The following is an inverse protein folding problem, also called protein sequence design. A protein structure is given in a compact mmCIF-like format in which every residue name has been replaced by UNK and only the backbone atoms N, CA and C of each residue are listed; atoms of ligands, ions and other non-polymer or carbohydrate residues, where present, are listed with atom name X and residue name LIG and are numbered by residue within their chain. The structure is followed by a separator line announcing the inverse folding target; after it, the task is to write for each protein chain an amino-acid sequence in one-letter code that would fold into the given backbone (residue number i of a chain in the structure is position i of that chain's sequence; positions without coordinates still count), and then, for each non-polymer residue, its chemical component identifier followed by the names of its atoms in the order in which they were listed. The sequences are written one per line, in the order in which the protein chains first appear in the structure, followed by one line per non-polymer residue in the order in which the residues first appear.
data_IF_706790452322
#
_entry.id   IF_706790452322
#
_cell.length_a   1.000
_cell.length_b   1.000
_cell.length_c   1.000
_cell.angle_alpha   90.00
_cell.angle_beta   90.00
_cell.angle_gamma   90.00
#
_symmetry.space_group_name_H-M   'P 1'
#
loop_
_entity.id
_entity.type
_entity.pdbx_description
1 polymer ?
#
# COMPACT_ATOMS: atom_id res chain seq x y z
N UNK A 1 -27.52 4.47 12.77
CA UNK A 1 -27.08 4.81 11.28
C UNK A 1 -26.00 3.90 11.29
N UNK A 2 -25.32 3.60 10.08
CA UNK A 2 -24.17 3.03 9.75
C UNK A 2 -23.35 4.08 9.44
N UNK A 3 -21.60 4.00 10.23
CA UNK A 3 -20.80 4.92 9.92
C UNK A 3 -20.04 4.75 8.89
N UNK A 4 -20.07 4.18 8.05
CA UNK A 4 -19.83 3.49 6.42
C UNK A 4 -19.78 4.71 5.89
N UNK A 5 -20.93 5.26 5.36
CA UNK A 5 -21.20 6.12 4.14
C UNK A 5 -20.67 6.99 4.20
N UNK A 6 -21.07 7.81 5.85
CA UNK A 6 -20.65 8.78 6.07
C UNK A 6 -18.71 9.16 5.97
N UNK A 7 -18.64 8.14 6.42
CA UNK A 7 -16.94 7.76 6.56
C UNK A 7 -16.38 7.92 4.80
N UNK A 8 -16.56 7.28 3.88
CA UNK A 8 -16.67 6.82 2.13
C UNK A 8 -16.97 8.04 2.13
N UNK A 9 -17.39 9.30 2.72
CA UNK A 9 -17.98 10.83 2.17
C UNK A 9 -16.86 11.69 2.61
N UNK A 10 -16.67 11.87 3.69
CA UNK A 10 -15.46 12.36 4.29
C UNK A 10 -14.32 12.28 3.32
N UNK A 11 -13.64 10.68 3.45
CA UNK A 11 -12.67 10.39 2.55
C UNK A 11 -12.60 11.10 0.93
N UNK A 12 -13.68 10.59 0.53
CA UNK A 12 -13.78 11.25 -1.23
C UNK A 12 -13.48 12.64 -1.28
N UNK A 13 -14.11 13.46 -0.26
CA UNK A 13 -13.92 14.99 -0.13
C UNK A 13 -12.64 15.40 0.07
N UNK A 14 -12.16 14.73 1.29
CA UNK A 14 -10.64 15.07 1.33
C UNK A 14 -9.66 14.73 0.52
N UNK A 15 -10.02 13.48 -0.62
CA UNK A 15 -9.32 13.12 -1.76
C UNK A 15 -9.51 14.28 -3.08
N UNK A 16 -11.18 14.42 -3.23
CA UNK A 16 -11.30 15.52 -4.24
C UNK A 16 -10.79 17.00 -4.03
N UNK A 17 -10.46 17.48 -3.22
CA UNK A 17 -10.30 19.04 -2.14
C UNK A 17 -8.33 18.74 -2.21
N UNK A 18 -7.93 17.55 -2.23
CA UNK A 18 -6.42 17.78 -2.57
C UNK A 18 -6.10 17.59 -4.19
N UNK A 19 -6.49 16.61 -4.59
CA UNK A 19 -7.15 16.58 -6.27
C UNK A 19 -7.06 17.81 -6.73
N UNK A 20 -7.87 18.84 -6.39
CA UNK A 20 -8.23 20.22 -6.87
C UNK A 20 -7.07 21.46 -6.93
N UNK A 21 -6.67 21.14 -5.17
CA UNK A 21 -5.27 21.93 -4.92
C UNK A 21 -3.71 21.49 -6.13
N UNK A 22 -3.91 20.56 -6.23
CA UNK A 22 -2.59 19.89 -6.91
C UNK A 22 -3.24 20.32 -8.64
N UNK A 23 -4.15 20.65 -8.94
CA UNK A 23 -4.66 21.24 -10.04
C UNK A 23 -3.98 22.40 -9.79
N UNK A 24 -4.73 23.48 -9.08
CA UNK A 24 -4.03 24.82 -9.06
C UNK A 24 -2.78 24.71 -8.68
N UNK A 25 -2.05 24.33 -8.15
CA UNK A 25 -0.92 23.88 -7.51
C UNK A 25 0.02 23.81 -9.32
N UNK A 26 -0.25 22.95 -10.52
CA UNK A 26 0.01 22.07 -11.49
C UNK A 26 -0.02 23.50 -12.83
N UNK A 27 -0.98 24.31 -12.46
CA UNK A 27 -1.70 25.13 -13.10
C UNK A 27 -0.51 26.57 -12.99
N UNK A 28 -0.22 26.62 -12.11
CA UNK A 28 0.91 28.03 -11.77
C UNK A 28 2.34 27.78 -12.70
N UNK A 29 2.40 29.05 -13.21
CA UNK A 29 3.55 28.78 -14.30
C UNK A 29 4.77 28.89 -12.86
N UNK A 30 5.72 28.21 -13.27
CA UNK A 30 7.06 27.57 -12.36
C UNK A 30 7.60 26.28 -11.99
N UNK A 31 8.49 25.62 -11.69
CA UNK A 31 9.08 24.73 -10.57
C UNK A 31 8.32 24.55 -9.85
N UNK A 32 7.20 23.53 -10.49
CA UNK A 32 6.36 22.30 -9.48
C UNK A 32 7.44 21.75 -8.78
N UNK A 33 7.07 21.17 -7.71
CA UNK A 33 7.36 20.35 -6.95
C UNK A 33 8.68 18.87 -7.25
N UNK A 34 9.30 18.69 -6.63
CA UNK A 34 10.36 17.69 -6.83
C UNK A 34 9.52 16.10 -7.32
N UNK A 35 9.64 14.82 -8.41
CA UNK A 35 9.78 13.76 -7.79
C UNK A 35 10.03 13.40 -6.55
N UNK A 36 9.26 12.31 -5.94
CA UNK A 36 9.66 11.72 -4.92
C UNK A 36 10.97 10.73 -5.11
N UNK A 37 11.77 10.84 -3.89
CA UNK A 37 12.79 9.80 -3.53
C UNK A 37 12.97 8.39 -3.12
N UNK A 38 11.51 8.19 -2.55
CA UNK A 38 11.01 6.86 -2.34
C UNK A 38 9.38 6.58 -2.25
N UNK A 39 9.08 5.68 -1.98
CA UNK A 39 7.91 5.41 -1.76
C UNK A 39 7.48 4.21 -0.60
N UNK A 40 6.57 4.00 -0.27
CA UNK A 40 6.04 3.24 0.88
C UNK A 40 4.50 2.79 -0.47
N UNK A 41 4.80 1.09 -1.31
CA UNK A 41 4.37 0.83 -2.45
C UNK A 41 3.28 -0.41 -1.49
N UNK A 42 3.20 -0.48 -0.51
CA UNK A 42 2.39 -1.94 -0.16
C UNK A 42 2.81 -2.31 1.65
N UNK A 43 2.36 -3.35 1.97
CA UNK A 43 0.79 -3.93 1.49
C UNK A 43 0.17 -3.14 1.77
N UNK A 44 -1.30 -3.35 1.40
CA UNK A 44 -2.57 -2.52 1.74
C UNK A 44 -2.74 -3.70 3.37
N UNK A 45 -2.95 -2.85 4.16
CA UNK A 45 -3.75 -4.00 5.38
C UNK A 45 -2.47 -3.85 6.73
N UNK A 46 -0.99 -3.99 5.71
CA UNK A 46 0.33 -4.21 6.24
C UNK A 46 1.28 -3.39 7.40
N UNK A 47 0.54 -2.70 8.09
CA UNK A 47 1.07 -1.37 8.70
C UNK A 47 1.66 -0.20 8.08
N UNK A 48 1.57 0.19 6.70
CA UNK A 48 2.11 0.98 6.22
C UNK A 48 1.67 2.50 6.68
N UNK A 49 0.75 3.06 7.35
CA UNK A 49 -0.33 3.98 7.98
C UNK A 49 1.29 4.29 9.15
N UNK A 50 1.33 3.35 9.88
CA UNK A 50 2.13 3.46 10.76
C UNK A 50 4.18 4.02 10.56
N UNK A 51 4.71 3.25 9.06
CA UNK A 51 6.13 3.65 9.28
C UNK A 51 5.71 4.81 8.57
N UNK A 52 4.58 5.38 7.61
CA UNK A 52 4.26 6.42 7.04
C UNK A 52 4.48 7.70 8.13
N UNK A 53 3.58 7.38 9.09
CA UNK A 53 4.12 8.81 10.71
C UNK A 53 5.39 8.65 11.01
N UNK A 54 6.17 7.13 11.10
CA UNK A 54 7.14 7.20 11.88
C UNK A 54 8.13 7.92 10.32
N UNK A 55 8.04 8.02 9.17
CA UNK A 55 9.12 8.58 8.34
C UNK A 55 8.45 10.55 8.20
N UNK A 56 7.58 10.40 8.38
CA UNK A 56 6.78 11.38 8.47
C UNK A 56 7.40 12.64 9.53
N UNK A 57 7.79 11.93 10.39
CA UNK A 57 8.26 12.85 11.88
C UNK A 57 9.72 12.53 11.79
N UNK A 58 10.44 12.46 10.64
CA UNK A 58 11.94 12.03 10.35
C UNK A 58 12.41 13.27 9.68
N UNK A 59 13.31 14.66 10.79
CA UNK A 59 13.40 16.04 10.13
C UNK A 59 13.86 16.11 9.19
N UNK A 60 14.73 15.39 7.82
CA UNK A 60 15.34 15.22 6.73
C UNK A 60 14.10 15.03 5.36
N UNK A 61 12.34 14.51 6.20
CA UNK A 61 11.89 13.76 5.46
C UNK A 61 10.89 14.74 5.56
N UNK A 62 10.19 15.13 3.73
CA UNK A 62 9.07 15.68 3.13
C UNK A 62 8.09 14.75 2.72
N UNK A 63 6.97 15.19 3.65
CA UNK A 63 5.77 13.75 3.01
C UNK A 63 4.91 14.95 1.89
N UNK A 64 4.54 14.52 0.66
CA UNK A 64 3.82 14.71 -0.01
C UNK A 64 3.16 14.90 1.04
N UNK A 65 1.98 15.98 0.22
CA UNK A 65 0.13 16.97 0.65
C UNK A 65 -0.62 15.68 1.30
N UNK A 66 -0.84 14.59 0.93
CA UNK A 66 -1.44 13.50 2.25
C UNK A 66 -0.88 12.44 0.94
N UNK A 67 -1.53 11.29 2.01
CA UNK A 67 -1.24 9.80 2.21
C UNK A 67 -2.29 9.30 1.05
N UNK A 68 -1.55 8.20 -0.04
CA UNK A 68 -2.36 7.52 -0.80
C UNK A 68 -2.75 8.43 -2.02
N UNK A 69 -1.77 8.96 -2.36
CA UNK A 69 -1.57 9.74 -3.83
C UNK A 69 -2.24 9.07 -5.34
N UNK A 70 -2.36 7.82 -5.19
CA UNK A 70 -2.95 6.67 -6.12
C UNK A 70 -2.28 7.21 -7.75
N UNK A 71 -1.45 8.28 -7.74
CA UNK A 71 -0.26 8.38 -9.14
C UNK A 71 -0.57 7.22 -9.68
N UNK A 72 0.60 5.93 -9.48
CA UNK A 72 0.58 5.05 -10.41
C UNK A 72 -0.36 4.39 -11.09
N UNK A 73 -1.78 4.48 -10.51
CA UNK A 73 -2.62 3.76 -10.23
C UNK A 73 -3.53 4.59 -11.06
N UNK A 74 -5.00 4.89 -10.23
CA UNK A 74 -5.70 5.52 -10.49
C UNK A 74 -5.49 7.17 -11.22
N UNK A 75 -4.68 7.49 -11.18
CA UNK A 75 -4.42 8.43 -11.81
C UNK A 75 -3.04 8.86 -13.03
N UNK A 76 -2.76 7.82 -13.24
CA UNK A 76 -1.56 7.82 -14.07
C UNK A 76 -1.63 8.78 -15.36
N UNK A 77 -2.63 8.80 -16.20
CA UNK A 77 -3.01 9.99 -17.03
C UNK A 77 -3.20 10.90 -16.82
N UNK A 78 -3.28 12.01 -15.43
CA UNK A 78 -2.93 13.22 -14.89
C UNK A 78 -1.48 13.89 -14.95
N UNK A 79 -0.40 12.80 -15.53
CA UNK A 79 0.80 13.34 -15.91
C UNK A 79 1.98 13.46 -14.83
N UNK A 80 2.99 13.75 -15.18
CA UNK A 80 3.91 14.03 -14.02
C UNK A 80 3.90 14.97 -13.77
N UNK A 81 3.92 16.18 -14.39
CA UNK A 81 3.38 17.65 -13.38
C UNK A 81 2.02 17.87 -12.33
N UNK A 82 1.06 16.94 -12.44
CA UNK A 82 -0.02 17.27 -11.52
C UNK A 82 0.80 16.46 -10.77
N UNK A 83 1.51 14.92 -10.75
CA UNK A 83 2.12 14.70 -9.57
C UNK A 83 2.78 15.05 -8.69
N UNK A 84 4.19 15.80 -9.00
CA UNK A 84 5.03 16.73 -8.69
C UNK A 84 4.58 17.84 -8.16
N UNK A 85 3.35 18.52 -7.72
CA UNK A 85 2.21 19.51 -7.77
C UNK A 85 1.89 19.23 -6.17
N UNK A 86 2.09 17.75 -5.82
CA UNK A 86 1.90 16.85 -5.04
C UNK A 86 3.22 17.34 -3.83
N UNK A 87 4.19 17.42 -4.26
CA UNK A 87 5.77 17.53 -3.27
C UNK A 87 5.86 18.89 -3.42
N UNK A 88 6.78 19.31 -2.20
CA UNK A 88 8.11 20.00 -2.12
C UNK A 88 8.73 20.32 -3.16
N UNK A 89 9.36 21.58 -3.61
CA UNK A 89 10.63 22.25 -3.97
C UNK A 89 11.72 20.56 -3.49
N UNK A 90 12.22 20.47 -4.53
CA UNK A 90 13.58 19.77 -4.03
C UNK A 90 14.52 20.16 -2.91
N UNK A 91 15.35 20.10 -1.91
CA UNK A 91 15.86 20.51 -1.02
C UNK A 91 17.15 19.68 -0.59
N UNK A 92 18.10 19.91 -1.07
CA UNK A 92 19.62 19.31 -0.70
C UNK A 92 19.28 19.08 0.79
N UNK A 93 19.74 17.50 0.84
CA UNK A 93 20.05 16.41 2.48
C UNK A 93 18.69 16.71 2.76
N UNK A 94 17.45 16.51 2.09
CA UNK A 94 16.09 16.19 2.07
C UNK A 94 15.63 15.68 0.93
N UNK A 95 15.21 14.32 1.79
CA UNK A 95 14.06 13.20 0.90
C UNK A 95 12.63 13.76 0.76
N UNK A 96 11.93 13.25 -0.29
CA UNK A 96 10.75 13.56 -0.03
C UNK A 96 9.79 11.73 -0.37
N UNK A 97 8.49 11.36 0.19
CA UNK A 97 7.98 10.33 -0.17
C UNK A 97 6.14 10.75 -0.57
N UNK A 98 5.44 9.57 -1.02
CA UNK A 98 4.31 9.20 -0.64
C UNK A 98 4.23 7.60 -0.26
N UNK A 99 3.00 6.93 0.23
CA UNK A 99 2.61 5.80 0.73
C UNK A 99 1.39 5.41 -0.07
N UNK A 100 1.20 4.37 -0.81
CA UNK A 100 -0.02 4.30 -1.71
C UNK A 100 0.05 2.64 -1.84
N UNK A 101 -0.81 1.98 -0.80
CA UNK A 101 -0.47 0.65 -0.31
C UNK A 101 -0.95 -0.22 -1.49
N UNK A 102 -1.60 0.46 -2.35
CA UNK A 102 -1.92 0.01 -3.38
C UNK A 102 -1.14 -0.83 -4.72
N UNK A 103 -0.34 0.20 -4.85
CA UNK A 103 1.17 -0.14 -5.78
C UNK A 103 1.70 -1.42 -5.75
N UNK A 104 1.90 -1.99 -4.50
CA UNK A 104 2.42 -3.23 -4.93
C UNK A 104 1.62 -4.43 -5.21
N UNK A 105 0.41 -4.26 -5.38
CA UNK A 105 -0.32 -5.63 -6.11
C UNK A 105 -1.01 -5.18 -7.19
N UNK A 106 -0.94 -4.19 -8.22
CA UNK A 106 -1.78 -3.40 -9.47
C UNK A 106 -0.56 -3.52 -10.38
N UNK A 107 -1.03 -4.56 -11.32
CA UNK A 107 -0.32 -4.75 -12.26
C UNK A 107 0.69 -4.08 -12.93
N UNK A 108 -0.18 -2.78 -13.59
CA UNK A 108 0.36 -1.75 -14.85
C UNK A 108 1.65 -1.21 -13.69
N UNK A 109 1.45 -1.32 -12.52
CA UNK A 109 2.15 -0.07 -11.62
C UNK A 109 3.66 -0.44 -11.43
N UNK A 110 4.01 -1.99 -11.21
CA UNK A 110 5.90 -1.43 -11.46
C UNK A 110 6.58 -0.65 -12.84
N UNK A 111 5.78 -1.06 -14.02
CA UNK A 111 6.25 -0.78 -15.23
C UNK A 111 6.12 0.82 -15.22
N UNK A 112 5.63 1.60 -14.88
CA UNK A 112 4.99 2.94 -14.61
C UNK A 112 5.71 3.67 -13.98
N UNK A 113 6.30 3.14 -12.31
CA UNK A 113 7.25 3.49 -11.28
C UNK A 113 8.50 3.34 -11.98
N UNK A 114 9.15 2.22 -12.26
CA UNK A 114 10.23 2.09 -13.48
C UNK A 114 10.43 3.10 -14.54
N UNK A 115 9.24 3.32 -15.07
CA UNK A 115 9.89 4.41 -16.52
C UNK A 115 9.61 5.84 -15.44
N UNK A 116 8.93 6.53 -14.57
CA UNK A 116 8.78 7.69 -14.33
C UNK A 116 9.67 8.18 -12.99
N UNK A 117 10.38 7.12 -12.39
CA UNK A 117 11.61 7.44 -10.87
C UNK A 117 12.01 6.03 -11.00
N UNK A 118 13.19 6.57 -11.90
CA UNK A 118 14.23 5.20 -12.22
C UNK A 118 15.55 5.37 -11.06
N UNK A 119 15.32 5.92 -10.09
CA UNK A 119 16.46 6.15 -8.95
C UNK A 119 15.35 6.02 -7.58
N UNK A 120 14.44 6.26 -7.14
CA UNK A 120 13.57 5.75 -6.26
C UNK A 120 13.73 5.11 -5.48
N UNK A 121 13.57 4.81 -4.40
CA UNK A 121 13.63 3.51 -3.38
C UNK A 121 12.23 3.14 -2.94
N UNK A 122 12.26 2.07 -2.58
CA UNK A 122 10.62 1.49 -2.11
C UNK A 122 10.80 0.79 -1.15
N UNK A 123 9.50 0.61 -0.43
CA UNK A 123 9.47 -0.19 0.98
C UNK A 123 8.08 -1.01 0.76
N UNK A 124 8.69 -2.03 1.10
CA UNK A 124 7.11 -2.97 1.04
C UNK A 124 6.50 -3.49 2.77
N UNK A 125 6.04 -3.61 3.35
CA UNK A 125 5.78 -4.20 4.42
C UNK A 125 4.73 -5.42 4.07
N UNK A 126 5.06 -6.71 4.44
CA UNK A 126 4.22 -7.85 4.19
C UNK A 126 3.71 -8.56 5.32
N UNK A 127 2.43 -9.16 5.71
CA UNK A 127 1.95 -9.21 7.28
C UNK A 127 1.43 -10.74 6.15
N UNK A 128 1.09 -11.62 7.58
CA UNK A 128 0.30 -12.83 7.67
C UNK A 128 -0.76 -12.66 6.00
N UNK A 129 -0.55 -13.74 5.52
CA UNK A 129 -2.08 -13.03 4.39
C UNK A 129 -3.25 -13.71 4.94
N UNK A 130 -3.40 -14.81 5.76
CA UNK A 130 -4.78 -14.94 6.12
C UNK A 130 -5.11 -13.79 7.46
N UNK A 131 -4.72 -13.25 7.98
CA UNK A 131 -4.67 -12.04 8.96
C UNK A 131 -4.67 -10.37 8.00
N UNK A 132 -4.22 -10.69 7.38
CA UNK A 132 -4.38 -9.71 6.09
C UNK A 132 -5.63 -9.56 5.16
N UNK A 133 -5.95 -10.93 4.60
CA UNK A 133 -7.17 -10.26 3.96
C UNK A 133 -8.26 -10.78 4.98
N UNK A 134 -8.25 -10.89 6.25
CA UNK A 134 -9.70 -10.44 6.96
C UNK A 134 -9.63 -9.13 7.88
N UNK A 135 -7.99 -8.69 7.39
CA UNK A 135 -8.26 -7.46 7.77
C UNK A 135 -8.41 -6.31 6.64
N UNK A 136 -8.69 -7.01 5.27
CA UNK A 136 -8.85 -5.89 4.38
C UNK A 136 -10.42 -6.25 4.03
N UNK A 137 -10.75 -7.36 4.22
CA UNK A 137 -12.43 -7.42 4.20
C UNK A 137 -13.32 -6.88 5.42
N UNK A 138 -12.89 -6.92 6.40
CA UNK A 138 -13.17 -6.05 7.93
C UNK A 138 -13.17 -4.41 6.99
N UNK A 139 -12.27 -3.61 6.69
CA UNK A 139 -12.17 -2.32 6.11
C UNK A 139 -13.21 -2.53 5.20
N UNK A 140 -13.14 -2.84 3.58
CA UNK A 140 -14.24 -3.16 3.20
C UNK A 140 -15.76 -3.07 3.46
N UNK A 141 -15.85 -4.05 4.97
CA UNK A 141 -16.83 -4.01 5.15
C UNK A 141 -17.46 -2.93 5.81
N UNK A 142 -16.33 -2.37 6.42
CA UNK A 142 -16.93 -0.73 7.31
C UNK A 142 -16.94 0.33 6.40
N UNK A 143 -16.72 0.27 4.78
CA UNK A 143 -17.42 1.67 4.52
C UNK A 143 -18.65 1.08 3.40
N UNK A 144 -19.41 -0.06 4.07
CA UNK A 144 -20.32 -0.76 3.47
C UNK A 144 -20.63 -1.32 2.15
N UNK A 145 -19.24 -1.85 1.49
CA UNK A 145 -19.36 -1.92 0.16
C UNK A 145 -19.05 -3.49 0.16
N UNK A 146 -18.76 -4.54 0.96
CA UNK A 146 -19.00 -5.79 0.92
C UNK A 146 -20.20 -6.03 1.58
N UNK A 147 -21.28 -6.72 0.67
CA UNK A 147 -22.27 -7.35 1.67
C UNK A 147 -22.16 -9.10 2.07
N UNK A 148 -21.31 -9.82 1.27
CA UNK A 148 -21.07 -11.07 1.85
C UNK A 148 -20.56 -11.32 2.89
N UNK A 149 -20.55 -12.60 3.81
CA UNK A 149 -19.68 -12.41 4.59
C UNK A 149 -17.85 -13.15 4.47
N UNK A 150 -17.31 -13.45 4.92
CA UNK A 150 -16.20 -13.49 4.84
C UNK A 150 -15.79 -14.62 4.20
N UNK A 151 -16.21 -15.67 4.20
CA UNK A 151 -15.78 -17.13 3.37
C UNK A 151 -16.65 -17.14 1.90
N UNK A 152 -18.27 -16.48 2.14
CA UNK A 152 -18.71 -16.02 0.68
C UNK A 152 -18.27 -14.86 -0.26
N UNK A 153 -17.92 -13.95 0.50
CA UNK A 153 -16.87 -13.08 0.00
C UNK A 153 -15.30 -13.46 -0.69
N UNK A 154 -14.43 -14.36 0.05
CA UNK A 154 -13.61 -15.54 -0.38
C UNK A 154 -13.95 -16.56 -1.71
N UNK A 155 -14.97 -16.95 -1.65
CA UNK A 155 -15.62 -17.53 -2.58
C UNK A 155 -15.80 -17.00 -4.27
N UNK A 156 -16.77 -16.01 -3.93
CA UNK A 156 -16.57 -14.78 -4.87
C UNK A 156 -15.81 -14.20 -5.66
N UNK A 157 -14.41 -14.15 -4.72
CA UNK A 157 -13.47 -13.10 -5.34
C UNK A 157 -12.99 -13.41 -6.73
N UNK A 158 -12.48 -14.77 -7.16
CA UNK A 158 -12.05 -14.89 -8.26
C UNK A 158 -12.59 -14.52 -9.15
N UNK A 159 -14.56 -14.76 -9.43
CA UNK A 159 -15.22 -14.24 -10.63
C UNK A 159 -15.21 -12.98 -10.39
N UNK A 160 -15.45 -12.34 -9.21
CA UNK A 160 -15.25 -10.78 -9.44
C UNK A 160 -14.10 -9.94 -9.95
N UNK A 161 -12.96 -10.71 -9.55
CA UNK A 161 -11.24 -10.33 -10.00
C UNK A 161 -11.76 -10.45 -11.71
N UNK A 162 -11.84 -11.62 -11.90
CA UNK A 162 -11.50 -11.70 -13.52
C UNK A 162 -12.93 -11.36 -14.47
N UNK A 163 -13.88 -11.20 -14.08
CA UNK A 163 -14.87 -10.40 -14.78
C UNK A 163 -14.34 -8.44 -14.57
N UNK A 164 -14.08 -8.12 -13.39
CA UNK A 164 -13.93 -6.73 -13.68
C UNK A 164 -12.41 -6.55 -14.82
N UNK A 165 -11.46 -7.72 -15.01
CA UNK A 165 -10.38 -7.75 -15.59
C UNK A 165 -10.14 -7.82 -17.10
N UNK A 166 -11.69 -8.39 -17.42
CA UNK A 166 -11.68 -9.06 -18.98
C UNK A 166 -10.85 -7.46 -19.87
N UNK A 167 -11.44 -5.84 -19.47
CA UNK A 167 -10.79 -4.99 -20.52
C UNK A 167 -9.58 -4.44 -19.88
N UNK A 168 -8.68 -5.19 -18.98
CA UNK A 168 -7.83 -4.32 -18.60
C UNK A 168 -7.36 -4.23 -17.07
N UNK A 169 -6.36 -4.38 -16.77
CA UNK A 169 -6.58 -4.38 -15.18
C UNK A 169 -6.34 -2.42 -14.85
N UNK A 170 -6.59 -1.18 -15.95
CA UNK A 170 -6.46 0.00 -15.80
C UNK A 170 -8.12 0.75 -15.91
N UNK A 171 -9.01 -0.26 -16.10
CA UNK A 171 -10.55 0.04 -16.16
C UNK A 171 -10.96 0.63 -14.87
N UNK A 172 -12.01 1.75 -14.58
CA UNK A 172 -12.43 1.79 -13.76
C UNK A 172 -13.34 0.45 -13.03
N UNK A 173 -13.91 -0.34 -13.40
CA UNK A 173 -14.20 -1.81 -12.69
C UNK A 173 -12.82 -2.11 -12.14
N UNK A 174 -12.32 -2.76 -13.03
CA UNK A 174 -10.62 -3.10 -12.71
C UNK A 174 -10.08 -2.78 -11.05
N UNK A 175 -10.06 -1.21 -11.25
CA UNK A 175 -9.76 -0.75 -9.66
C UNK A 175 -10.10 -1.00 -9.14
N UNK A 176 -11.62 -0.67 -9.31
CA UNK A 176 -12.86 -1.32 -8.35
C UNK A 176 -12.71 -2.06 -7.52
N UNK A 177 -12.50 -3.65 -8.28
CA UNK A 177 -12.69 -4.87 -7.95
C UNK A 177 -11.49 -5.18 -7.01
N UNK A 178 -9.90 -4.92 -7.66
CA UNK A 178 -8.76 -4.76 -7.16
C UNK A 178 -8.60 -3.98 -5.92
N UNK A 179 -8.84 -2.78 -6.05
CA UNK A 179 -9.03 -2.21 -4.60
C UNK A 179 -9.88 -2.57 -3.51
N UNK A 180 -11.23 -3.62 -3.25
CA UNK A 180 -11.88 -3.58 -2.61
C UNK A 180 -12.24 -4.89 -2.01
N UNK A 181 -12.08 -5.99 -3.21
CA UNK A 181 -12.69 -7.79 -3.31
C UNK A 181 -11.70 -8.57 -3.29
N UNK A 182 -9.92 -7.81 -3.32
CA UNK A 182 -9.16 -8.70 -3.82
C UNK A 182 -8.65 -9.18 -2.53
N UNK A 183 -8.86 -9.58 -1.57
CA UNK A 183 -8.85 -10.26 -0.33
C UNK A 183 -7.54 -11.35 -0.50
N UNK A 184 -8.26 -12.61 -0.47
CA UNK A 184 -6.45 -13.77 -0.76
C UNK A 184 -6.06 -13.18 -1.70
N UNK A 185 -6.14 -13.04 -3.01
CA UNK A 185 -4.80 -12.93 -4.00
C UNK A 185 -4.04 -11.90 -3.66
N UNK A 186 -4.02 -10.60 -2.86
CA UNK A 186 -3.43 -9.74 -2.38
C UNK A 186 -2.33 -10.45 -1.46
N UNK A 187 -2.54 -12.08 -0.98
CA UNK A 187 -1.31 -12.83 -0.22
C UNK A 187 -1.00 -13.10 -0.41
N UNK A 188 -0.68 -13.56 -2.15
CA UNK A 188 0.15 -14.12 -3.02
C UNK A 188 1.44 -13.17 -3.17
N UNK A 189 2.53 -12.56 -2.19
CA UNK A 189 3.28 -11.73 -2.92
C UNK A 189 4.35 -12.03 -3.08
N UNK A 190 5.16 -13.28 -3.65
CA UNK A 190 5.77 -13.76 -4.28
C UNK A 190 5.61 -13.20 -5.71
N UNK A 191 3.80 -13.73 -6.33
CA UNK A 191 4.08 -12.71 -7.71
C UNK A 191 3.97 -11.34 -7.85
N UNK A 192 3.38 -10.69 -6.79
CA UNK A 192 3.81 -9.43 -6.85
C UNK A 192 4.69 -8.71 -6.97
N UNK A 193 5.67 -9.09 -5.97
CA UNK A 193 7.28 -8.82 -6.29
C UNK A 193 7.90 -9.59 -7.48
N UNK A 194 7.40 -10.68 -7.88
CA UNK A 194 8.37 -10.97 -9.41
C UNK A 194 7.83 -9.83 -10.42
N UNK A 195 6.83 -9.28 -10.38
CA UNK A 195 6.09 -7.81 -10.90
C UNK A 195 7.30 -7.04 -11.06
N UNK A 196 7.64 -6.01 -9.58
CA UNK A 196 8.38 -5.27 -9.07
C UNK A 196 9.95 -5.89 -9.45
N UNK A 197 10.39 -7.03 -9.69
CA UNK A 197 12.07 -7.82 -9.87
C UNK A 197 12.03 -7.42 -11.42
N UNK A 198 10.85 -7.72 -11.88
CA UNK A 198 10.93 -7.49 -13.68
C UNK A 198 11.06 -6.49 -14.19
N UNK A 199 11.20 -5.05 -13.65
CA UNK A 199 11.06 -3.87 -13.69
C UNK A 199 12.33 -3.29 -13.10
N UNK A 200 12.89 -3.19 -11.56
CA UNK A 200 13.69 -2.31 -11.08
C UNK A 200 14.55 -3.59 -10.40
N UNK A 201 15.92 -3.50 -10.20
CA UNK A 201 16.99 -4.07 -9.43
C UNK A 201 16.59 -4.18 -8.02
N UNK A 202 17.08 -5.66 -7.70
CA UNK A 202 16.16 -5.90 -5.49
C UNK A 202 16.99 -5.03 -4.54
N UNK A 203 17.62 -4.30 -5.13
CA UNK A 203 18.47 -3.63 -4.25
C UNK A 203 17.90 -1.91 -4.17
N UNK A 204 16.81 -1.89 -4.94
CA UNK A 204 15.89 -0.86 -4.61
C UNK A 204 14.71 -0.64 -3.94
N UNK A 205 14.62 -2.08 -3.46
CA UNK A 205 12.88 -2.79 -3.07
C UNK A 205 13.54 -3.28 -1.94
N UNK A 206 13.31 -3.17 -0.29
CA UNK A 206 13.48 -3.27 0.86
C UNK A 206 11.62 -3.85 1.48
N UNK A 207 11.97 -4.86 1.35
CA UNK A 207 10.70 -5.54 2.12
C UNK A 207 10.80 -5.69 3.44
N UNK A 208 10.00 -5.72 4.67
CA UNK A 208 9.82 -6.31 5.96
C UNK A 208 8.60 -7.03 6.66
N UNK A 209 8.67 -7.63 6.90
CA UNK A 209 7.38 -8.66 7.81
C UNK A 209 7.02 -7.15 8.82
N UNK A 210 5.35 -7.28 8.12
CA UNK A 210 4.66 -6.52 9.66
C UNK A 210 4.75 -6.35 11.09
N UNK A 211 4.97 -8.04 11.44
CA UNK A 211 5.35 -8.71 12.64
C UNK A 211 6.65 -8.81 13.27
N UNK A 212 7.73 -8.39 12.54
CA UNK A 212 8.76 -7.88 12.70
C UNK A 212 8.86 -6.45 13.13
N UNK A 213 7.70 -5.69 12.63
CA UNK A 213 7.67 -4.01 12.91
C UNK A 213 6.94 -3.91 14.29
N UNK A 214 6.26 -5.13 14.79
CA UNK A 214 5.63 -5.08 15.91
C UNK A 214 6.02 -5.27 16.59
N UNK A 215 6.70 -6.16 16.93
CA UNK A 215 7.51 -6.61 17.71
C UNK A 215 8.83 -5.47 18.21
N UNK A 216 9.40 -5.34 16.82
CA UNK A 216 10.47 -3.81 17.51
C UNK A 216 10.82 -3.33 16.41
N UNK A 217 9.63 -2.00 16.46
CA UNK A 217 9.50 -1.32 15.72
C UNK A 217 10.87 -0.37 15.34
N UNK A 218 11.72 0.00 16.66
CA UNK A 218 12.71 0.61 16.60
C UNK A 218 13.71 0.16 15.47
N UNK A 219 14.10 -1.12 15.58
CA UNK A 219 15.04 -2.11 14.79
C UNK A 219 15.02 -2.13 13.40
N UNK A 220 12.85 -2.45 13.66
CA UNK A 220 12.70 -2.11 11.61
C UNK A 220 12.81 -0.76 11.39
N UNK A 221 12.12 -0.04 11.97
CA UNK A 221 12.50 1.53 11.18
C UNK A 221 13.89 2.20 10.95
N UNK A 222 15.28 1.69 12.45
CA UNK A 222 16.27 1.49 11.67
C UNK A 222 16.93 1.05 10.57
N UNK A 223 16.16 -0.20 10.40
CA UNK A 223 16.12 -0.54 8.80
C UNK A 223 16.26 -0.01 7.84
N UNK A 224 14.83 0.48 7.58
CA UNK A 224 14.29 1.36 6.43
C UNK A 224 14.94 2.68 6.69
N UNK A 225 14.99 3.30 7.47
CA UNK A 225 16.47 4.32 7.62
C UNK A 225 17.68 4.27 6.52
N UNK A 226 18.08 2.97 7.10
CA UNK A 226 20.05 2.45 6.74
C UNK A 226 19.46 2.96 4.87
N UNK A 227 18.73 1.80 4.80
CA UNK A 227 18.20 1.38 3.34
C UNK A 227 18.01 2.77 2.72
N UNK A 228 17.52 3.53 3.08
CA UNK A 228 16.80 4.99 2.52
C UNK A 228 17.91 6.28 2.85
N UNK A 229 19.17 5.68 3.06
CA UNK A 229 20.44 6.62 2.99
C UNK A 229 19.59 7.55 4.14
N UNK A 230 19.06 7.65 5.15
CA UNK A 230 18.99 8.80 5.84
C UNK A 230 19.42 8.75 7.24
N UNK A 231 19.74 9.30 7.89
CA UNK A 231 20.66 9.27 9.59
C UNK A 231 19.26 9.15 10.40
N UNK A 232 20.07 8.43 11.62
CA UNK A 232 19.28 7.43 12.68
C UNK A 232 18.73 8.60 13.05
N UNK A 233 17.42 8.56 13.62
CA UNK A 233 16.36 9.09 14.23
C UNK A 233 15.48 7.96 14.67
N UNK A 234 14.57 8.90 16.00
CA UNK A 234 13.97 7.70 16.68
C UNK A 234 12.61 8.80 16.78
N UNK A 235 11.86 8.56 15.75
CA UNK A 235 10.23 9.20 16.23
C UNK A 235 9.68 9.19 17.89
N UNK A 236 9.01 10.49 18.31
CA UNK A 236 8.78 10.42 19.65
C UNK A 236 8.23 9.18 20.44
N UNK A 237 7.07 8.03 19.35
CA UNK A 237 5.84 7.41 19.52
C UNK A 237 6.44 6.61 18.39
N UNK A 238 6.39 5.22 19.02
CA UNK A 238 5.49 4.31 17.68
C UNK A 238 4.85 3.72 17.44
N UNK A 239 3.96 4.83 17.30
CA UNK A 239 2.66 4.48 17.85
C UNK A 239 1.85 3.53 16.80
N UNK A 240 0.77 2.70 17.16
CA UNK A 240 0.10 1.37 16.38
C UNK A 240 -1.23 2.64 15.99
N UNK A 241 -0.74 2.27 14.27
CA UNK A 241 -1.88 3.60 13.57
C UNK A 241 -2.69 2.12 13.04
N UNK A 242 -3.46 1.53 13.81
CA UNK A 242 -4.95 0.48 13.28
C UNK A 242 -5.59 0.99 13.45
N UNK A 243 -6.79 0.86 12.05
CA UNK A 243 -8.33 1.42 12.84
C UNK A 243 -8.65 -0.49 12.45
N UNK A 244 -9.50 -0.73 13.29
CA UNK A 244 -10.30 -1.97 13.48
C UNK A 244 -11.64 -1.94 13.35
N UNK A 245 -12.36 -1.55 12.56
CA UNK A 245 -14.02 -1.21 12.61
C UNK A 245 -14.85 -2.05 13.01
N UNK A 246 -14.66 -3.25 13.11
CA UNK A 246 -15.39 -4.40 12.98
C UNK A 246 -15.22 -4.62 14.99
N UNK A 247 -16.51 -4.55 15.49
CA UNK A 247 -16.74 -4.74 16.94
C UNK A 247 -17.82 -6.06 17.03
N UNK A 248 -17.81 -7.05 16.02
CA UNK A 248 -18.76 -8.41 15.93
C UNK A 248 -18.14 -9.52 16.55
N UNK A 249 -18.80 -10.79 16.30
CA UNK A 249 -17.98 -11.27 16.61
C UNK A 249 -16.72 -11.98 15.52
N UNK A 250 -15.83 -12.72 15.78
CA UNK A 250 -14.81 -12.59 14.09
C UNK A 250 -15.59 -13.82 13.51
N UNK A 251 -15.69 -13.04 12.20
CA UNK A 251 -16.08 -14.27 11.05
C UNK A 251 -14.55 -15.08 10.53
N UNK A 252 -13.35 -14.89 10.92
CA UNK A 252 -12.21 -15.71 11.11
C UNK A 252 -12.44 -16.73 12.11
N UNK A 253 -13.16 -17.85 11.75
CA UNK A 253 -12.86 -19.12 12.49
C UNK A 253 -11.78 -19.89 12.38
N UNK A 254 -11.66 -20.92 13.39
CA UNK A 254 -10.31 -21.43 13.53
C UNK A 254 -9.77 -22.35 11.91
N UNK A 255 -11.31 -22.88 11.76
CA UNK A 255 -11.26 -23.65 10.80
C UNK A 255 -10.58 -23.55 9.36
N UNK A 256 -11.70 -22.14 8.88
CA UNK A 256 -11.22 -21.46 8.02
C UNK A 256 -10.31 -20.68 8.24
N UNK A 257 -9.37 -20.70 9.25
CA UNK A 257 -8.10 -19.97 9.05
C UNK A 257 -7.18 -20.72 9.12
N UNK A 258 -7.06 -22.13 9.18
CA UNK A 258 -6.82 -23.62 8.94
C UNK A 258 -6.85 -23.27 7.25
N UNK A 259 -7.75 -23.58 7.20
CA UNK A 259 -7.96 -23.60 5.23
C UNK A 259 -7.06 -22.39 4.71
N UNK A 260 -7.51 -21.88 4.83
CA UNK A 260 -6.76 -20.23 4.55
C UNK A 260 -4.77 -20.35 4.57
N UNK A 261 -4.82 -20.52 5.46
CA UNK A 261 -3.29 -20.94 5.97
C UNK A 261 -2.66 -21.94 5.16
N UNK A 262 -2.98 -23.40 5.33
CA UNK A 262 -3.10 -24.01 4.35
C UNK A 262 -3.04 -23.65 2.50
N UNK A 263 -3.85 -22.98 1.85
CA UNK A 263 -3.98 -22.47 0.85
C UNK A 263 -2.78 -21.58 0.30
N UNK A 264 -2.37 -20.57 1.58
CA UNK A 264 -1.40 -20.27 1.64
C UNK A 264 0.03 -20.66 1.45
N UNK A 265 0.35 -21.83 2.08
CA UNK A 265 1.60 -22.29 2.50
C UNK A 265 2.25 -22.42 1.45
N UNK A 266 2.17 -23.09 -0.12
CA UNK A 266 3.01 -22.68 -0.70
C UNK A 266 3.16 -21.58 -1.20
N UNK A 267 2.49 -20.77 -1.78
CA UNK A 267 3.06 -19.32 -2.42
C UNK A 267 3.55 -18.85 -1.25
N UNK A 268 3.64 -19.11 0.64
CA UNK A 268 4.27 -18.20 1.42
C UNK A 268 6.16 -19.16 1.30
N UNK A 269 5.92 -20.46 0.88
CA UNK A 269 7.42 -21.23 0.63
C UNK A 269 8.35 -20.52 -0.22
N UNK A 270 7.40 -20.19 -1.23
CA UNK A 270 7.86 -19.50 -2.13
C UNK A 270 8.34 -17.75 -1.98
N UNK A 271 7.62 -16.96 -1.69
CA UNK A 271 7.91 -15.83 -1.04
C UNK A 271 9.22 -16.07 -0.17
N UNK A 272 9.78 -17.25 0.84
CA UNK A 272 10.72 -17.47 1.45
C UNK A 272 12.00 -17.49 0.80
N UNK A 273 11.60 -18.49 -0.62
CA UNK A 273 12.89 -18.63 -1.19
C UNK A 273 13.29 -17.63 -2.23
N UNK A 274 12.14 -16.81 -2.35
CA UNK A 274 12.36 -15.14 -3.14
C UNK A 274 13.03 -14.40 -2.56
N UNK A 275 12.69 -14.46 -1.13
CA UNK A 275 13.56 -13.37 -0.14
C UNK A 275 14.61 -13.67 0.72
N UNK A 276 15.13 -15.18 0.47
CA UNK A 276 15.91 -15.67 1.64
C UNK A 276 15.38 -15.45 2.96
N UNK A 277 13.97 -15.92 3.09
CA UNK A 277 13.90 -15.78 4.84
C UNK A 277 13.78 -16.53 5.01
N UNK A 278 14.76 -16.74 5.96
CA UNK A 278 14.48 -18.73 6.69
C UNK A 278 13.02 -18.79 7.44
N UNK A 279 11.55 -18.33 7.30
CA UNK A 279 10.57 -18.87 7.59
C UNK A 279 9.66 -17.54 7.34
N UNK A 280 8.54 -17.70 7.18
CA UNK A 280 7.31 -16.81 7.16
C UNK A 280 6.54 -17.43 7.76
N UNK A 281 5.10 -16.96 8.13
CA UNK A 281 3.91 -17.00 9.18
C UNK A 281 3.68 -18.31 8.72
#
# INVERSE_FOLDING_TARGET
MSAGPRRAAVDRLRRAVRGTRAWSRAALPGRGGALPDFLIIGGQRCGTTSLHHYLAAHPDVRVATGKELQFFSLHFGRGTRWYRAHFPPAAPGRRSFEASPYYLFHPSVPARVAATLPEARFVALLRDPVERAYSHYLHTRSYGMEPLDFAAALAAEPGRLAAALVDGPDTPAAHHALRNFSYAARGRYAEQLDRWYAHLPAERLHVIRSEDLYADPAASYAGVLRFLGLAPFTPPEFARHTRRADTGPSQLTPALRAELAAGFAPHNARLADLLGWPHTW
#
